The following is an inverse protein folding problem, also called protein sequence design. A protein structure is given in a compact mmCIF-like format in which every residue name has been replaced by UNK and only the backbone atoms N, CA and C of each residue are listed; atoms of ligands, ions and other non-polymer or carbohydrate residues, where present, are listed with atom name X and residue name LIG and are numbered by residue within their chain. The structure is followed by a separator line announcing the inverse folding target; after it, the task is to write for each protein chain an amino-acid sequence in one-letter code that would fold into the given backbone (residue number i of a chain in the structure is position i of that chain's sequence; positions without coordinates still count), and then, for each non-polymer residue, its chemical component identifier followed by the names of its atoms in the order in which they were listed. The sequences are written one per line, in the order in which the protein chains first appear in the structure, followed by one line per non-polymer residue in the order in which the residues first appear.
data_IF_465438440171
#
_entry.id   IF_465438440171
#
_cell.length_a   1.000
_cell.length_b   1.000
_cell.length_c   1.000
_cell.angle_alpha   90.00
_cell.angle_beta   90.00
_cell.angle_gamma   90.00
#
_symmetry.space_group_name_H-M   'P 1'
#
loop_
_entity.id
_entity.type
_entity.pdbx_description
1 polymer ?
#
# COMPACT_ATOMS: atom_id res chain seq x y z
N UNK A 1 -17.57 31.08 12.48
CA UNK A 1 -17.50 32.31 13.51
C UNK A 1 -16.60 33.41 12.72
N UNK A 2 -15.21 33.41 12.06
CA UNK A 2 -14.63 34.04 11.37
C UNK A 2 -15.47 34.83 10.11
N UNK A 3 -15.61 34.09 9.65
CA UNK A 3 -16.87 34.48 8.14
C UNK A 3 -18.22 35.34 8.70
N UNK A 4 -18.72 34.81 9.73
CA UNK A 4 -20.05 34.90 10.08
C UNK A 4 -20.18 36.97 10.66
N UNK A 5 -19.01 36.80 11.30
CA UNK A 5 -18.14 38.33 11.42
C UNK A 5 -19.05 39.40 10.53
N UNK A 6 -18.86 39.15 9.43
CA UNK A 6 -18.98 40.03 8.56
C UNK A 6 -20.60 40.28 8.41
N UNK A 7 -21.16 39.90 8.90
CA UNK A 7 -22.98 39.91 8.66
C UNK A 7 -23.01 39.66 9.93
N UNK A 8 -22.99 39.29 11.04
CA UNK A 8 -23.61 39.34 12.43
C UNK A 8 -22.45 40.44 13.31
N UNK A 9 -23.30 40.82 14.85
CA UNK A 9 -21.91 41.46 15.75
C UNK A 9 -21.60 39.86 16.48
N UNK A 10 -20.42 40.36 16.39
CA UNK A 10 -19.48 38.96 17.38
C UNK A 10 -20.59 38.86 18.84
N UNK A 11 -21.02 40.15 19.60
CA UNK A 11 -21.13 39.43 21.04
C UNK A 11 -22.52 38.68 20.49
N UNK A 12 -23.53 38.36 19.78
CA UNK A 12 -24.45 37.47 19.60
C UNK A 12 -24.04 36.32 19.30
N UNK A 13 -22.81 36.47 18.05
CA UNK A 13 -22.03 34.77 18.01
C UNK A 13 -21.75 34.16 19.06
N UNK A 14 -20.92 34.78 20.00
CA UNK A 14 -20.17 34.59 21.17
C UNK A 14 -20.90 33.71 21.97
N UNK A 15 -22.13 34.55 22.11
CA UNK A 15 -23.52 34.13 23.14
C UNK A 15 -24.50 32.72 22.63
N UNK A 16 -24.47 32.62 21.39
CA UNK A 16 -25.27 31.50 20.48
C UNK A 16 -23.98 30.22 20.70
N UNK A 17 -22.83 30.22 20.28
CA UNK A 17 -21.59 29.33 20.57
C UNK A 17 -21.51 29.30 21.80
N UNK A 18 -21.55 29.87 23.26
CA UNK A 18 -20.71 29.86 24.39
C UNK A 18 -19.80 29.20 24.79
N UNK A 19 -18.23 30.87 23.54
CA UNK A 19 -17.70 30.59 24.06
C UNK A 19 -17.24 32.49 24.29
N UNK A 20 -16.12 32.18 25.22
CA UNK A 20 -15.92 33.90 26.10
C UNK A 20 -15.09 34.12 24.80
N UNK A 21 -15.07 35.67 24.66
CA UNK A 21 -14.36 36.47 23.41
C UNK A 21 -12.92 36.42 24.07
N UNK A 22 -12.41 36.83 24.84
CA UNK A 22 -10.79 36.02 24.94
C UNK A 22 -10.27 34.55 24.48
N UNK A 23 -11.33 33.62 24.42
CA UNK A 23 -10.53 32.42 23.84
C UNK A 23 -10.89 32.17 22.34
N UNK A 24 -11.48 33.50 21.88
CA UNK A 24 -11.82 33.88 20.35
C UNK A 24 -10.78 34.37 19.79
N UNK A 25 -10.54 35.26 20.62
CA UNK A 25 -9.30 36.60 20.26
C UNK A 25 -8.07 35.37 20.49
N UNK A 26 -7.83 35.03 21.41
CA UNK A 26 -6.74 33.70 21.42
C UNK A 26 -6.58 32.87 20.27
N UNK A 27 -7.86 32.29 19.60
CA UNK A 27 -7.40 31.05 18.81
C UNK A 27 -7.63 31.98 17.15
N UNK A 28 -7.67 33.20 17.03
CA UNK A 28 -7.77 33.86 15.88
C UNK A 28 -6.02 34.39 15.79
N UNK A 29 -5.69 35.26 17.00
CA UNK A 29 -4.27 35.32 16.74
C UNK A 29 -2.91 34.12 17.41
N UNK A 30 -3.92 32.91 17.47
CA UNK A 30 -2.92 32.26 17.54
C UNK A 30 -2.36 31.62 16.04
N UNK A 31 -0.57 32.05 16.09
CA UNK A 31 0.27 31.63 14.58
C UNK A 31 0.30 29.85 14.79
N UNK A 32 -0.27 29.76 13.24
CA UNK A 32 -0.45 28.22 13.25
C UNK A 32 0.62 27.76 13.40
N UNK A 33 1.36 26.59 13.68
CA UNK A 33 3.14 26.10 13.74
C UNK A 33 3.11 25.69 12.52
N UNK A 34 2.20 25.16 11.96
CA UNK A 34 2.50 24.63 10.35
C UNK A 34 2.70 25.40 9.06
N UNK A 35 2.58 27.04 9.24
CA UNK A 35 2.56 28.11 8.35
C UNK A 35 4.79 27.72 8.33
N UNK A 36 5.10 27.58 9.26
CA UNK A 36 6.84 26.86 9.13
C UNK A 36 6.88 26.02 8.20
N UNK A 37 6.27 25.07 7.71
CA UNK A 37 6.08 23.85 6.94
C UNK A 37 5.77 24.14 5.45
N UNK A 38 5.23 25.57 5.21
CA UNK A 38 4.44 25.81 4.39
C UNK A 38 5.55 25.44 2.96
N UNK A 39 6.31 25.51 3.16
CA UNK A 39 7.47 25.05 1.57
C UNK A 39 7.31 23.33 1.76
N UNK A 40 7.59 23.04 2.60
CA UNK A 40 7.49 21.40 2.31
C UNK A 40 5.89 21.14 2.03
N UNK A 41 5.19 21.64 2.14
CA UNK A 41 3.50 21.30 2.03
C UNK A 41 3.50 21.48 0.22
N UNK A 42 4.18 22.42 0.12
CA UNK A 42 4.20 22.89 -1.25
C UNK A 42 4.70 21.26 -1.91
N UNK A 43 6.47 21.40 -1.92
CA UNK A 43 6.98 20.44 -2.37
C UNK A 43 6.58 18.98 -2.17
N UNK A 44 6.13 18.86 -1.39
CA UNK A 44 5.42 17.74 -1.23
C UNK A 44 3.66 17.02 -2.34
N UNK A 45 3.20 18.46 -2.25
CA UNK A 45 1.97 18.29 -3.44
C UNK A 45 2.32 18.25 -4.81
N UNK A 46 3.71 19.16 -4.85
CA UNK A 46 4.46 19.14 -6.43
C UNK A 46 4.89 18.11 -6.75
N UNK A 47 5.56 16.87 -5.96
CA UNK A 47 5.77 15.71 -5.93
C UNK A 47 4.84 14.84 -6.74
N UNK A 48 4.10 14.83 -5.76
CA UNK A 48 2.57 13.94 -5.89
C UNK A 48 2.02 13.99 -6.26
N UNK A 49 1.53 14.82 -7.45
CA UNK A 49 0.87 15.99 -9.17
C UNK A 49 1.72 15.14 -9.67
N UNK A 50 3.45 15.49 -9.39
CA UNK A 50 3.98 15.04 -10.78
C UNK A 50 4.11 13.25 -11.08
N UNK A 51 4.10 12.75 -9.81
CA UNK A 51 3.85 11.38 -10.16
C UNK A 51 2.68 10.99 -9.99
N UNK A 52 1.39 11.02 -10.58
CA UNK A 52 0.28 11.11 -10.71
C UNK A 52 -0.63 10.29 -9.73
N UNK A 53 0.05 10.77 -8.17
CA UNK A 53 -0.61 10.22 -7.13
C UNK A 53 0.50 8.86 -6.83
N UNK A 54 0.91 8.08 -7.26
CA UNK A 54 1.84 6.36 -7.05
C UNK A 54 2.51 6.95 -5.50
N UNK A 55 3.28 7.94 -5.24
CA UNK A 55 4.15 8.02 -4.44
C UNK A 55 3.36 8.08 -2.56
N UNK A 56 3.38 7.39 -1.94
CA UNK A 56 3.52 7.43 -0.74
C UNK A 56 4.78 7.77 0.17
N UNK A 57 4.40 8.53 0.87
CA UNK A 57 5.51 8.50 1.81
C UNK A 57 6.32 8.53 1.97
N UNK A 58 7.17 7.49 1.72
CA UNK A 58 8.24 6.72 1.68
C UNK A 58 8.87 7.18 0.41
N UNK A 59 8.29 7.16 -1.04
CA UNK A 59 9.17 7.80 -1.99
C UNK A 59 9.38 8.87 -2.20
N UNK A 60 7.89 9.91 -1.20
CA UNK A 60 8.45 11.55 -1.21
C UNK A 60 9.58 11.73 -0.69
N UNK A 61 9.94 11.35 0.78
CA UNK A 61 10.90 11.64 1.56
C UNK A 61 11.93 11.51 0.48
N UNK A 62 12.20 10.20 0.11
CA UNK A 62 13.56 10.43 -1.05
C UNK A 62 13.58 11.00 -1.77
N UNK A 63 12.26 11.56 -2.56
CA UNK A 63 12.51 12.73 -3.05
C UNK A 63 12.48 14.09 -2.93
N UNK A 64 12.28 14.32 -1.50
CA UNK A 64 12.55 15.36 -1.17
C UNK A 64 13.96 15.35 -0.27
N UNK A 65 14.52 14.41 -0.07
CA UNK A 65 16.10 14.00 0.01
C UNK A 65 17.19 14.42 -1.01
N UNK A 66 16.38 13.69 -2.07
CA UNK A 66 17.09 14.01 -3.76
C UNK A 66 17.18 15.44 -3.59
N UNK A 67 15.81 16.13 -3.87
CA UNK A 67 16.02 17.98 -3.37
C UNK A 67 16.59 18.80 -2.41
N UNK A 68 17.20 17.97 -1.84
CA UNK A 68 18.43 18.29 -0.38
C UNK A 68 17.18 18.66 0.74
N UNK A 69 16.10 18.11 0.87
CA UNK A 69 15.76 18.85 2.11
C UNK A 69 15.31 17.42 2.74
N UNK A 70 15.61 17.95 3.97
CA UNK A 70 16.14 16.77 5.24
C UNK A 70 15.19 17.10 6.06
N UNK A 71 14.03 15.96 5.79
CA UNK A 71 12.34 15.37 6.91
C UNK A 71 12.45 14.70 7.77
N UNK A 72 12.14 14.84 8.71
CA UNK A 72 11.64 13.13 9.51
C UNK A 72 10.49 12.49 8.68
N UNK A 73 10.59 11.33 8.72
CA UNK A 73 9.89 10.28 7.87
C UNK A 73 8.26 10.84 8.46
N UNK A 74 8.43 10.85 9.72
CA UNK A 74 7.34 11.11 10.59
C UNK A 74 6.46 12.20 10.21
N UNK A 75 7.38 13.67 10.02
CA UNK A 75 6.71 14.86 9.42
C UNK A 75 5.92 14.82 8.70
N UNK A 76 6.41 14.15 7.41
CA UNK A 76 6.24 13.71 5.95
C UNK A 76 4.81 13.11 6.19
N UNK A 77 4.30 11.68 7.01
CA UNK A 77 3.59 11.17 7.48
C UNK A 77 2.56 11.86 7.73
N UNK A 78 2.75 13.21 8.48
CA UNK A 78 1.79 13.78 9.04
C UNK A 78 1.38 14.93 7.96
N UNK A 79 2.04 15.13 7.41
CA UNK A 79 1.83 16.45 6.58
C UNK A 79 0.88 15.85 5.09
N UNK A 80 1.03 14.51 4.98
CA UNK A 80 0.16 13.88 4.06
C UNK A 80 -0.91 13.24 4.11
N UNK A 81 -1.18 13.50 5.76
CA UNK A 81 -2.50 12.50 6.44
C UNK A 81 -3.48 14.02 6.67
N UNK A 82 -2.62 15.45 6.87
CA UNK A 82 -3.00 16.92 6.77
C UNK A 82 -3.68 17.03 5.50
N UNK A 83 -2.91 16.67 4.95
CA UNK A 83 -3.29 16.92 3.01
C UNK A 83 -4.57 15.94 2.68
N UNK A 84 -4.67 15.23 3.26
CA UNK A 84 -5.48 13.74 3.02
C UNK A 84 -5.16 13.42 2.03
N UNK A 85 -3.64 13.16 1.44
CA UNK A 85 -2.63 12.60 0.24
C UNK A 85 -2.30 11.64 0.54
N UNK A 86 -2.46 9.91 -0.38
CA UNK A 86 -1.98 8.83 -0.04
C UNK A 86 -1.48 8.21 -1.37
N UNK A 87 -0.26 7.30 -1.15
CA UNK A 87 0.20 7.02 -2.54
C UNK A 87 -0.90 5.83 -2.82
N UNK A 88 -1.47 6.10 -4.08
CA UNK A 88 -2.09 5.06 -4.96
C UNK A 88 -1.38 3.52 -5.15
N UNK A 89 -1.81 2.66 -4.77
CA UNK A 89 -1.29 1.48 -5.19
C UNK A 89 -2.15 0.69 -5.78
N UNK A 90 -2.16 0.31 -7.26
CA UNK A 90 -2.72 -0.63 -8.18
C UNK A 90 -3.04 -1.85 -7.71
N UNK A 91 -4.67 -2.31 -7.64
CA UNK A 91 -5.21 -3.66 -6.92
C UNK A 91 -4.10 -4.94 -7.81
N UNK A 92 -3.84 -5.63 -6.86
CA UNK A 92 -2.90 -6.81 -6.40
C UNK A 92 -3.81 -7.35 -8.15
N UNK A 93 -3.14 -8.02 -9.15
CA UNK A 93 -4.11 -8.84 -9.97
C UNK A 93 -4.27 -10.41 -9.35
N UNK A 94 -5.43 -10.94 -9.43
CA UNK A 94 -5.83 -12.29 -9.27
C UNK A 94 -4.98 -12.96 -9.29
N UNK A 95 -4.50 -14.22 -8.03
CA UNK A 95 -3.55 -15.54 -8.17
C UNK A 95 -4.53 -16.41 -7.81
N UNK A 96 -4.41 -17.02 -8.63
CA UNK A 96 -5.31 -18.44 -8.33
C UNK A 96 -4.10 -19.73 -7.85
N UNK A 97 -2.99 -19.51 -7.78
CA UNK A 97 -1.79 -20.36 -7.32
C UNK A 97 -1.88 -19.48 -6.47
N UNK A 98 -1.61 -20.20 -4.81
CA UNK A 98 -1.27 -18.96 -3.56
C UNK A 98 -0.17 -20.11 -2.76
N UNK A 99 0.65 -20.80 -3.93
CA UNK A 99 1.97 -21.25 -3.07
C UNK A 99 1.40 -22.76 -2.82
N UNK A 100 3.02 -23.56 -2.85
CA UNK A 100 2.83 -24.65 -1.61
C UNK A 100 2.06 -24.57 -0.52
N UNK A 101 1.36 -24.61 -0.26
CA UNK A 101 0.15 -24.52 1.02
C UNK A 101 0.65 -25.78 1.89
N UNK A 102 1.20 -26.89 1.45
CA UNK A 102 1.34 -28.44 2.17
C UNK A 102 2.79 -29.14 1.47
N UNK A 103 3.88 -27.73 0.98
CA UNK A 103 4.67 -28.69 -0.05
C UNK A 103 4.40 -29.22 -1.20
N UNK A 104 5.04 -29.52 -2.42
CA UNK A 104 5.29 -30.11 -3.18
C UNK A 104 4.87 -31.93 -3.26
N UNK A 105 3.82 -32.24 -3.17
CA UNK A 105 3.79 -34.08 -3.06
C UNK A 105 4.78 -34.63 -3.86
N UNK A 106 5.68 -35.37 -3.47
CA UNK A 106 6.63 -36.16 -4.28
C UNK A 106 5.63 -36.58 -5.33
N UNK A 107 6.17 -36.46 -6.87
CA UNK A 107 5.20 -37.25 -7.72
C UNK A 107 5.99 -38.47 -8.11
N UNK A 108 5.03 -39.77 -7.89
CA UNK A 108 5.40 -40.74 -8.36
C UNK A 108 5.64 -41.34 -9.46
N UNK A 109 5.37 -40.86 -10.64
CA UNK A 109 5.59 -41.40 -11.69
C UNK A 109 6.64 -40.77 -12.27
N UNK A 110 7.09 -39.68 -12.27
CA UNK A 110 8.25 -38.71 -12.47
C UNK A 110 9.62 -39.43 -11.68
N UNK A 111 10.33 -39.86 -12.34
CA UNK A 111 12.09 -40.50 -12.38
C UNK A 111 12.78 -39.09 -12.56
N UNK A 112 13.61 -38.61 -11.91
CA UNK A 112 14.91 -37.51 -12.08
C UNK A 112 16.10 -38.58 -12.05
N UNK A 113 16.51 -38.80 -13.72
CA UNK A 113 17.42 -39.27 -13.55
C UNK A 113 18.75 -38.53 -13.84
N UNK A 114 20.00 -38.00 -13.08
CA UNK A 114 21.22 -37.25 -13.33
C UNK A 114 22.09 -37.85 -13.55
N UNK A 115 22.89 -37.83 -15.09
CA UNK A 115 24.06 -38.09 -15.26
C UNK A 115 25.40 -36.99 -15.19
N UNK A 116 26.37 -37.87 -13.80
CA UNK A 116 26.80 -36.64 -13.99
C UNK A 116 28.53 -36.23 -14.90
N UNK A 117 28.64 -37.22 -15.28
CA UNK A 117 29.53 -37.76 -15.97
C UNK A 117 29.13 -36.53 -17.54
N UNK A 118 28.02 -36.30 -18.27
CA UNK A 118 27.21 -35.65 -18.77
C UNK A 118 26.68 -34.70 -18.76
N UNK A 119 27.21 -34.29 -17.00
CA UNK A 119 26.05 -33.15 -16.69
C UNK A 119 24.74 -32.67 -17.06
N UNK A 120 24.24 -34.15 -16.89
CA UNK A 120 22.24 -33.81 -17.68
C UNK A 120 21.42 -34.38 -16.92
N UNK A 121 20.47 -33.81 -16.60
CA UNK A 121 19.46 -34.16 -16.01
C UNK A 121 18.24 -34.39 -16.95
N UNK A 122 17.42 -35.40 -16.63
CA UNK A 122 16.74 -36.43 -18.28
C UNK A 122 15.77 -36.38 -16.73
N UNK A 123 14.22 -36.20 -17.09
CA UNK A 123 13.11 -36.96 -16.54
C UNK A 123 12.39 -37.89 -17.07
N UNK A 124 12.21 -39.39 -16.92
CA UNK A 124 11.66 -40.35 -17.11
C UNK A 124 10.09 -40.32 -16.33
N UNK A 125 9.20 -40.53 -16.70
CA UNK A 125 8.25 -40.84 -17.08
C UNK A 125 6.76 -42.16 -16.92
N UNK A 126 7.16 -43.06 -15.67
CA UNK A 126 7.00 -44.78 -15.60
C UNK A 126 5.52 -44.41 -15.80
N UNK A 127 4.47 -44.77 -16.87
CA UNK A 127 2.98 -44.74 -17.04
C UNK A 127 2.54 -46.73 -16.74
N UNK A 128 3.60 -47.38 -16.70
CA UNK A 128 3.06 -48.40 -16.68
C UNK A 128 2.52 -49.11 -15.73
N UNK A 129 1.47 -49.99 -15.75
CA UNK A 129 0.19 -50.39 -14.97
C UNK A 129 0.00 -51.66 -14.61
N UNK A 130 0.26 -52.98 -13.65
CA UNK A 130 0.23 -53.94 -13.56
C UNK A 130 -1.59 -54.10 -12.72
N UNK A 131 -1.97 -53.29 -12.08
CA UNK A 131 -3.18 -53.24 -11.73
C UNK A 131 -4.30 -52.13 -11.52
N UNK A 132 -5.69 -52.35 -11.04
CA UNK A 132 -6.16 -50.74 -11.01
C UNK A 132 -5.83 -50.19 -9.79
N UNK A 133 -5.68 -48.74 -9.98
CA UNK A 133 -5.42 -48.00 -9.06
C UNK A 133 -3.96 -47.76 -8.40
N UNK A 134 -2.91 -48.24 -9.05
CA UNK A 134 -1.24 -48.23 -8.27
C UNK A 134 -0.86 -46.51 -8.87
N UNK A 135 -1.32 -45.52 -9.80
CA UNK A 135 -1.07 -44.75 -10.34
C UNK A 135 -1.89 -43.79 -10.61
N UNK A 136 -2.90 -43.47 -9.99
CA UNK A 136 -4.00 -42.75 -9.79
C UNK A 136 -4.84 -42.60 -10.87
N UNK A 137 -4.95 -43.49 -11.76
CA UNK A 137 -5.81 -43.64 -13.20
C UNK A 137 -7.10 -43.73 -12.46
N UNK A 138 -8.30 -43.39 -13.29
CA UNK A 138 -9.51 -43.27 -12.62
C UNK A 138 -9.89 -45.00 -13.81
N UNK A 139 -10.69 -45.47 -12.57
CA UNK A 139 -11.45 -46.77 -13.16
C UNK A 139 -12.39 -46.13 -14.21
N UNK A 140 -12.07 -47.16 -15.90
CA UNK A 140 -13.37 -46.44 -16.65
C UNK A 140 -14.21 -48.24 -15.98
N UNK A 141 -15.43 -47.71 -15.62
CA UNK A 141 -16.15 -48.48 -15.60
C UNK A 141 -17.44 -49.14 -15.98
N UNK A 142 -16.55 -50.30 -17.05
CA UNK A 142 -17.12 -50.31 -18.38
C UNK A 142 -18.81 -51.13 -18.38
N UNK A 143 -19.67 -50.37 -18.74
CA UNK A 143 -20.81 -50.36 -18.56
C UNK A 143 -20.92 -51.57 -19.89
N UNK A 144 -21.66 -53.00 -19.52
CA UNK A 144 -22.22 -53.99 -20.80
C UNK A 144 -23.36 -53.65 -20.30
#
# INVERSE_FOLDING_TARGET
MVELRQSYKLKVLLKISEVKKATFFYTINKVNKDDKNKEIFRQIKEIYHRNKGKYGYRRILLELANRGYKANHKKIKRIMSLLNIHGITPRGKYKSYKGDRNGTCKNLLLNKAVDEEKHKTTYKRDISTTACNQNGQPTFLSFT
#
